data_IF_961279827848
#
_entry.id   IF_961279827848
#
_cell.length_a   1.000
_cell.length_b   1.000
_cell.length_c   1.000
_cell.angle_alpha   90.00
_cell.angle_beta   90.00
_cell.angle_gamma   90.00
#
_symmetry.space_group_name_H-M   'P 1'
#
loop_
_entity.id
_entity.type
_entity.pdbx_description
1 polymer ?
#
# COMPACT_ATOMS: atom_id res chain seq x y z
N UNK A 1 11.26 19.32 -20.89
CA UNK A 1 12.58 19.71 -19.28
C UNK A 1 11.47 19.49 -18.04
N UNK A 2 10.35 20.14 -17.78
CA UNK A 2 9.54 19.81 -16.66
C UNK A 2 8.99 17.98 -16.91
N UNK A 3 8.74 17.04 -17.63
CA UNK A 3 7.85 16.23 -17.63
C UNK A 3 9.51 15.62 -17.44
N UNK A 4 10.70 15.21 -17.89
CA UNK A 4 12.14 14.76 -17.73
C UNK A 4 12.24 14.94 -16.29
N UNK A 5 12.17 15.81 -15.44
CA UNK A 5 12.10 16.41 -13.96
C UNK A 5 11.48 15.26 -12.93
N UNK A 6 9.68 15.75 -13.48
CA UNK A 6 8.89 15.07 -13.11
C UNK A 6 8.60 13.36 -13.14
N UNK A 7 9.60 12.62 -14.22
CA UNK A 7 9.86 11.61 -14.23
C UNK A 7 10.99 11.27 -13.27
N UNK A 8 11.91 12.01 -13.03
CA UNK A 8 12.85 11.72 -12.21
C UNK A 8 12.39 11.63 -10.74
N UNK A 9 12.22 12.14 -10.24
CA UNK A 9 11.36 12.88 -9.21
C UNK A 9 10.35 11.18 -8.53
N UNK A 10 9.43 11.00 -9.77
CA UNK A 10 8.40 9.74 -9.40
C UNK A 10 9.43 8.86 -9.06
N UNK A 11 10.41 8.45 -9.78
CA UNK A 11 11.17 7.28 -9.79
C UNK A 11 12.33 7.30 -8.97
N UNK A 12 12.78 8.20 -8.65
CA UNK A 12 13.64 8.65 -7.44
C UNK A 12 12.90 8.21 -5.64
N UNK A 13 11.71 8.64 -5.61
CA UNK A 13 10.89 8.92 -4.67
C UNK A 13 9.64 7.73 -4.31
N UNK A 14 9.03 7.23 -5.20
CA UNK A 14 8.22 6.89 -5.72
C UNK A 14 8.47 5.00 -5.21
N UNK A 15 9.65 4.92 -5.58
CA UNK A 15 10.36 3.14 -5.03
C UNK A 15 10.42 3.09 -3.82
N UNK A 16 11.05 4.08 -3.77
CA UNK A 16 11.71 4.19 -1.97
C UNK A 16 10.59 4.18 -0.79
N UNK A 17 9.68 4.84 -1.33
CA UNK A 17 8.16 4.80 -0.71
C UNK A 17 7.03 3.85 -0.93
N UNK A 18 7.16 2.77 -1.90
CA UNK A 18 7.04 1.57 -2.14
C UNK A 18 7.78 0.75 -1.35
N UNK A 19 9.17 1.01 -1.13
CA UNK A 19 9.65 -0.04 -0.09
C UNK A 19 8.98 0.16 1.53
N UNK A 20 9.50 1.24 1.70
CA UNK A 20 9.15 1.51 3.07
C UNK A 20 7.49 1.02 3.41
N UNK A 21 6.55 1.48 2.72
CA UNK A 21 5.08 1.53 2.53
C UNK A 21 4.70 -0.25 2.84
N UNK A 22 5.35 -1.17 2.11
CA UNK A 22 5.32 -2.34 1.79
C UNK A 22 5.93 -2.97 3.24
N UNK A 23 7.29 -2.58 3.53
CA UNK A 23 7.45 -3.44 4.60
C UNK A 23 6.25 -2.88 6.02
N UNK A 24 6.15 -1.62 6.15
CA UNK A 24 5.04 -1.21 7.00
C UNK A 24 3.69 -1.75 7.41
N UNK A 25 3.29 -2.28 6.07
CA UNK A 25 1.87 -2.79 5.84
C UNK A 25 2.52 -4.18 6.48
N UNK A 26 2.96 -4.99 5.76
CA UNK A 26 3.72 -6.43 6.43
C UNK A 26 3.67 -6.32 8.03
N UNK A 27 4.42 -5.61 8.57
CA UNK A 27 4.31 -5.44 9.93
C UNK A 27 2.93 -5.02 10.70
N UNK A 28 1.96 -4.35 10.30
CA UNK A 28 0.74 -4.19 10.39
C UNK A 28 -0.16 -5.15 10.35
N UNK A 29 -0.09 -5.81 9.10
CA UNK A 29 -0.49 -6.78 9.01
C UNK A 29 -0.56 -8.25 9.66
N UNK A 30 0.86 -8.32 9.56
CA UNK A 30 1.28 -9.35 10.94
C UNK A 30 1.08 -8.91 12.19
N UNK A 31 1.17 -8.09 12.72
CA UNK A 31 0.35 -7.57 14.12
C UNK A 31 -1.01 -8.29 14.28
N UNK A 32 -2.13 -7.62 13.49
CA UNK A 32 -3.61 -7.80 13.05
C UNK A 32 -3.35 -9.14 13.29
N UNK A 33 -2.93 -10.24 12.77
CA UNK A 33 -2.67 -11.44 12.18
C UNK A 33 -2.56 -12.34 13.50
N UNK A 34 -1.41 -11.78 14.48
CA UNK A 34 -1.32 -12.33 15.95
C UNK A 34 -2.24 -12.04 16.48
N UNK A 35 -2.89 -11.41 16.72
CA UNK A 35 -4.36 -10.79 17.22
C UNK A 35 -5.43 -12.16 17.22
N UNK A 36 -5.59 -11.67 16.12
CA UNK A 36 -6.42 -12.86 15.68
C UNK A 36 -6.49 -14.06 14.87
N UNK A 37 -5.62 -14.50 15.61
CA UNK A 37 -4.55 -15.71 14.92
C UNK A 37 -5.92 -17.40 14.67
N UNK A 38 -6.55 -17.67 14.93
CA UNK A 38 -7.53 -18.12 14.78
C UNK A 38 -8.88 -17.89 14.16
N UNK A 39 -9.10 -16.32 13.95
CA UNK A 39 -10.22 -15.84 13.65
C UNK A 39 -10.04 -15.58 12.03
N UNK A 40 -11.39 -15.77 11.54
CA UNK A 40 -11.54 -15.55 10.04
C UNK A 40 -11.28 -14.17 9.38
N UNK A 41 -11.80 -13.03 9.89
CA UNK A 41 -10.79 -11.86 10.13
C UNK A 41 -9.48 -11.84 9.74
N UNK A 42 -8.38 -12.62 10.69
CA UNK A 42 -7.06 -12.61 10.24
C UNK A 42 -6.58 -12.95 8.99
N UNK A 43 -7.39 -14.06 8.32
CA UNK A 43 -6.94 -14.95 7.35
C UNK A 43 -7.47 -13.68 6.53
N UNK A 44 -8.83 -13.01 6.21
CA UNK A 44 -8.65 -12.25 5.37
C UNK A 44 -7.85 -11.01 5.27
N UNK A 45 -7.70 -10.24 6.25
CA UNK A 45 -6.75 -9.11 6.33
C UNK A 45 -5.61 -9.74 6.07
N UNK A 46 -4.74 -10.84 6.56
CA UNK A 46 -3.46 -10.80 5.29
C UNK A 46 -3.58 -11.08 4.25
N UNK A 47 -4.80 -12.30 3.42
CA UNK A 47 -5.37 -12.00 1.76
C UNK A 47 -5.23 -10.81 1.77
N UNK A 48 -6.28 -9.88 2.14
CA UNK A 48 -6.10 -8.41 1.66
C UNK A 48 -4.94 -7.61 1.84
N UNK A 49 -4.07 -7.54 2.14
CA UNK A 49 -2.75 -7.08 2.57
C UNK A 49 -1.60 -7.39 0.94
N UNK A 50 -1.95 -9.05 1.14
CA UNK A 50 -0.69 -9.62 -0.10
C UNK A 50 -1.66 -9.24 -1.02
N UNK A 51 -2.54 -8.99 -1.84
CA UNK A 51 -3.66 -8.99 -2.70
C UNK A 51 -3.08 -7.45 -3.11
N UNK A 52 -3.37 -6.60 -2.15
CA UNK A 52 -3.20 -5.14 -2.24
C UNK A 52 -1.56 -4.57 -2.59
N UNK A 53 -0.87 -5.40 -1.77
CA UNK A 53 0.79 -5.14 -2.33
C UNK A 53 1.20 -5.73 -3.63
N UNK A 54 0.42 -6.78 -3.92
CA UNK A 54 0.76 -7.22 -5.04
C UNK A 54 0.22 -6.46 -6.69
N UNK A 55 -0.99 -5.82 -6.52
CA UNK A 55 -1.61 -4.22 -7.37
C UNK A 55 -0.44 -3.63 -7.02
N UNK A 56 -0.36 -3.29 -5.98
CA UNK A 56 0.78 -2.16 -5.81
C UNK A 56 1.91 -1.99 -6.48
N UNK A 57 3.11 -3.23 -6.51
CA UNK A 57 3.82 -3.03 -7.24
C UNK A 57 3.81 -3.76 -8.94
N UNK A 58 2.95 -4.51 -9.17
CA UNK A 58 2.16 -4.55 -10.50
C UNK A 58 1.94 -3.37 -11.41
N UNK A 59 1.09 -2.42 -10.63
CA UNK A 59 0.83 -0.98 -11.11
C UNK A 59 2.07 0.08 -11.14
N UNK A 60 2.93 -0.34 -10.08
CA UNK A 60 4.21 0.85 -10.13
C UNK A 60 5.61 0.52 -11.20
N UNK A 61 5.23 -0.97 -11.72
CA UNK A 61 6.17 -1.37 -12.41
C UNK A 61 6.00 -1.49 -13.44
N UNK A 62 4.65 -1.61 -13.76
CA UNK A 62 3.94 -1.20 -15.51
C UNK A 62 4.24 0.26 -15.60
N UNK A 63 3.70 1.23 -15.03
CA UNK A 63 3.54 2.79 -15.29
C UNK A 63 5.05 3.21 -15.50
N UNK A 64 5.97 2.82 -14.49
CA UNK A 64 7.33 2.90 -14.44
C UNK A 64 7.76 2.77 -15.96
N UNK A 65 7.82 1.07 -16.20
CA UNK A 65 8.37 0.94 -17.95
C UNK A 65 7.65 1.47 -18.79
N UNK A 66 6.20 2.24 -18.63
CA UNK A 66 5.67 2.87 -19.59
C UNK A 66 6.12 4.66 -19.50
N UNK A 67 6.42 5.08 -18.65
CA UNK A 67 7.12 5.90 -18.29
C UNK A 67 9.01 6.16 -18.88
N UNK A 68 9.28 5.25 -18.62
CA UNK A 68 10.43 5.18 -19.70
C UNK A 68 10.46 5.14 -21.10
N UNK A 69 9.34 4.37 -21.54
CA UNK A 69 8.86 4.46 -22.87
C UNK A 69 8.50 5.20 -23.70
N UNK A 70 7.79 5.82 -23.23
CA UNK A 70 6.62 7.14 -23.61
C UNK A 70 6.63 8.12 -22.57
N UNK A 71 7.30 9.44 -22.96
CA UNK A 71 7.48 10.83 -21.75
C UNK A 71 6.62 11.23 -21.71
N UNK A 72 5.60 10.95 -22.03
CA UNK A 72 3.76 11.37 -22.50
C UNK A 72 3.03 11.10 -21.60
N UNK A 73 3.88 9.51 -21.24
CA UNK A 73 3.22 8.96 -20.06
C UNK A 73 2.84 9.29 -18.76
N UNK A 74 4.22 9.91 -18.33
CA UNK A 74 4.36 10.64 -16.98
C UNK A 74 2.89 11.23 -16.47
N UNK A 75 2.64 11.83 -17.22
CA UNK A 75 0.76 12.50 -16.63
C UNK A 75 -0.19 11.71 -16.48
N UNK A 76 -0.06 10.53 -17.16
CA UNK A 76 -0.91 9.48 -16.31
C UNK A 76 -0.30 8.84 -15.27
N UNK A 77 1.12 8.47 -15.16
CA UNK A 77 1.67 7.90 -14.10
C UNK A 77 1.63 8.71 -12.97
N UNK A 78 1.53 10.47 -13.02
CA UNK A 78 0.92 10.81 -11.30
C UNK A 78 -0.29 10.83 -11.26
N UNK A 79 -1.59 10.62 -11.92
CA UNK A 79 -2.46 10.19 -11.86
C UNK A 79 -2.84 8.79 -11.10
N UNK A 80 -2.16 7.84 -11.78
CA UNK A 80 -2.40 6.55 -10.91
C UNK A 80 -1.08 6.25 -9.72
N UNK A 81 -0.12 7.10 -9.08
CA UNK A 81 0.51 7.22 -7.81
C UNK A 81 -0.54 7.79 -7.39
N UNK A 82 -1.05 9.32 -7.50
CA UNK A 82 -2.24 9.67 -6.78
C UNK A 82 -3.32 8.76 -6.03
N UNK A 83 -3.92 8.42 -7.14
CA UNK A 83 -4.83 7.08 -6.69
C UNK A 83 -4.53 5.88 -5.85
N UNK A 84 -3.39 5.73 -6.76
CA UNK A 84 -2.42 4.54 -5.76
C UNK A 84 -2.11 4.61 -4.01
N UNK A 85 -1.48 5.89 -3.87
CA UNK A 85 -1.21 6.34 -2.37
C UNK A 85 -2.70 6.78 -1.72
N UNK A 86 -3.64 7.39 -2.09
CA UNK A 86 -4.96 7.42 -1.65
C UNK A 86 -5.54 6.29 -1.21
N UNK A 87 -5.44 4.94 -1.75
CA UNK A 87 -6.07 3.81 -1.48
C UNK A 87 -5.15 3.45 -0.64
N UNK A 88 -3.67 3.18 -0.72
CA UNK A 88 -2.62 2.98 0.58
C UNK A 88 -3.21 3.43 1.85
N UNK A 89 -3.58 4.80 2.03
CA UNK A 89 -3.65 5.81 3.21
C UNK A 89 -4.91 5.19 3.88
N UNK A 90 -5.85 4.44 3.00
CA UNK A 90 -7.23 4.17 4.01
C UNK A 90 -7.07 2.68 4.09
N UNK A 91 -6.44 1.78 3.65
CA UNK A 91 -6.24 0.57 3.81
C UNK A 91 -5.33 0.49 5.02
N UNK A 92 -4.32 1.36 5.28
CA UNK A 92 -3.48 1.67 6.44
C UNK A 92 -4.78 1.93 7.80
N UNK A 93 -5.71 3.03 7.33
CA UNK A 93 -6.41 3.40 7.97
C UNK A 93 -7.40 2.17 8.45
N UNK A 94 -7.92 1.68 7.39
CA UNK A 94 -9.02 0.15 7.42
C UNK A 94 -8.24 -0.63 8.59
N UNK A 95 -7.25 -1.16 8.40
CA UNK A 95 -6.30 -2.12 9.33
C UNK A 95 -6.16 -1.22 11.01
N UNK A 96 -5.55 -0.16 10.97
CA UNK A 96 -5.72 0.17 12.51
C UNK A 96 -6.78 0.36 13.04
N UNK A 97 -8.10 0.90 12.62
CA UNK A 97 -9.32 0.73 13.07
C UNK A 97 -9.50 -1.09 13.23
N UNK A 98 -9.29 -1.41 12.49
CA UNK A 98 -9.95 -3.35 12.80
C UNK A 98 -8.93 -3.74 14.30
N UNK A 99 -7.30 -3.11 14.21
CA UNK A 99 -6.76 -3.32 15.07
C UNK A 99 -7.45 -2.58 16.55
N UNK A 100 -7.98 -1.49 16.88
CA UNK A 100 -8.12 -1.38 18.01
C UNK A 100 -9.97 -1.42 18.13
N UNK A 101 -10.16 -2.07 17.05
CA UNK A 101 -12.08 -2.48 17.67
C UNK A 101 -11.65 -3.85 17.88
N UNK A 102 -10.62 -4.60 17.89
CA UNK A 102 -10.22 -6.04 17.86
C UNK A 102 -9.73 -5.87 19.75
N UNK A 103 -8.60 -5.12 19.49
CA UNK A 103 -8.08 -4.60 20.76
C UNK A 103 -8.90 -4.17 21.96
N UNK A 104 -10.19 -3.70 21.70
CA UNK A 104 -10.75 -3.35 22.73
C UNK A 104 -12.04 -4.59 23.07
N UNK A 105 -12.13 -5.18 21.82
CA UNK A 105 -13.21 -6.36 22.16
C UNK A 105 -12.35 -7.51 23.35
N UNK A 106 -10.76 -7.69 22.80
CA UNK A 106 -10.00 -8.03 24.01
C UNK A 106 -9.90 -7.73 25.55
N UNK A 107 -9.96 -6.60 25.57
CA UNK A 107 -9.84 -5.40 26.61
C UNK A 107 -11.14 -6.09 27.53
N UNK A 108 -12.40 -5.61 27.19
CA UNK A 108 -13.42 -5.81 27.85
C UNK A 108 -13.87 -7.27 28.27
N UNK A 109 -13.07 -8.16 28.05
CA UNK A 109 -13.28 -9.55 28.41
C UNK A 109 -12.24 -9.74 29.78
N UNK A 110 -12.02 -8.49 30.87
CA UNK A 110 -11.32 -9.21 31.92
C UNK A 110 -12.53 -7.64 32.79
#
# INVERSE_FOLDING_TARGET
>A
MILEMTRTIILAVGWPVLIAGSVYLVFQGRKVYGMVKDSLVGKITKALVVTMLVEMYSLGIITTMYMLDNINAVRWGVLVFALWFIVFIWTIKTIRAAQKEIAHMAGDSN
#
